data_IF_026282327541
#
_entry.id   IF_026282327541
#
_cell.length_a   1.000
_cell.length_b   1.000
_cell.length_c   1.000
_cell.angle_alpha   90.00
_cell.angle_beta   90.00
_cell.angle_gamma   90.00
#
_symmetry.space_group_name_H-M   'P 1'
#
loop_
_entity.id
_entity.type
_entity.pdbx_description
1 polymer ?
#
# COMPACT_ATOMS: atom_id res chain seq x y z
N UNK A 1 -5.07 21.32 -25.64
CA UNK A 1 -4.11 21.36 -25.94
C UNK A 1 -3.69 22.66 -26.56
N UNK A 2 -4.02 23.67 -27.66
CA UNK A 2 -3.56 24.73 -28.21
C UNK A 2 -4.05 25.88 -27.59
N UNK A 3 -5.13 25.74 -26.90
CA UNK A 3 -5.44 26.82 -26.07
C UNK A 3 -4.58 26.76 -24.47
N UNK A 4 -4.10 25.75 -24.06
CA UNK A 4 -3.34 26.06 -23.03
C UNK A 4 -1.91 25.89 -23.19
N UNK A 5 -1.51 26.16 -24.16
CA UNK A 5 -0.18 26.61 -25.43
C UNK A 5 -0.53 28.40 -25.29
N UNK A 6 -1.94 28.75 -25.57
CA UNK A 6 -1.95 30.13 -25.90
C UNK A 6 -1.75 30.94 -24.57
N UNK A 7 -2.41 30.18 -23.44
CA UNK A 7 -2.57 30.59 -21.91
C UNK A 7 -1.43 30.63 -21.53
N UNK A 8 -0.27 29.54 -21.75
CA UNK A 8 1.03 29.23 -21.12
C UNK A 8 0.63 28.40 -19.97
N UNK A 9 -0.69 27.53 -20.03
CA UNK A 9 -1.18 26.17 -18.39
C UNK A 9 -0.49 25.39 -18.95
N UNK A 10 -0.30 24.71 -17.75
CA UNK A 10 0.01 23.00 -17.88
C UNK A 10 -1.15 22.39 -17.78
N UNK A 11 -1.02 20.87 -18.21
CA UNK A 11 -2.24 20.06 -18.31
C UNK A 11 -1.98 18.66 -17.29
N UNK A 12 -3.13 18.24 -16.67
CA UNK A 12 -2.62 16.78 -15.75
C UNK A 12 -3.03 15.95 -16.65
N UNK A 13 -2.97 15.21 -17.35
CA UNK A 13 -3.59 13.77 -17.13
C UNK A 13 -3.22 12.89 -16.06
N UNK A 14 -4.83 12.67 -15.94
CA UNK A 14 -5.74 12.28 -15.10
C UNK A 14 -5.79 10.52 -15.15
N UNK A 15 -5.46 9.59 -14.97
CA UNK A 15 -6.02 8.05 -14.99
C UNK A 15 -6.38 7.61 -13.52
N UNK A 16 -7.56 7.15 -13.21
CA UNK A 16 -7.69 6.37 -12.45
C UNK A 16 -8.30 5.13 -12.41
N UNK A 17 -7.94 3.85 -11.86
CA UNK A 17 -8.33 2.47 -11.88
C UNK A 17 -9.48 2.69 -11.47
N UNK A 18 -10.62 2.13 -12.16
CA UNK A 18 -11.88 1.37 -12.05
C UNK A 18 -12.81 2.80 -12.77
N UNK A 19 -12.19 4.08 -13.33
CA UNK A 19 -12.64 4.72 -14.16
C UNK A 19 -12.07 5.10 -15.70
N UNK A 20 -11.76 3.75 -16.17
CA UNK A 20 -11.00 3.72 -17.37
C UNK A 20 -12.04 3.78 -19.04
N UNK A 21 -11.81 4.45 -19.54
CA UNK A 21 -12.77 4.65 -21.06
C UNK A 21 -12.96 3.18 -21.45
N UNK A 22 -14.22 3.43 -22.00
CA UNK A 22 -14.71 1.61 -22.34
C UNK A 22 -14.18 1.32 -23.54
N UNK A 23 -13.41 1.78 -23.98
CA UNK A 23 -12.51 0.98 -25.59
C UNK A 23 -11.07 0.26 -24.90
N UNK A 24 -10.59 1.65 -23.43
CA UNK A 24 -9.30 0.98 -22.75
C UNK A 24 -9.78 -0.11 -22.21
N UNK A 25 -10.90 -0.46 -21.20
CA UNK A 25 -11.33 -1.60 -20.58
C UNK A 25 -11.44 -2.70 -21.80
N UNK A 26 -12.31 -2.07 -22.73
CA UNK A 26 -12.08 -3.42 -23.59
C UNK A 26 -11.26 -4.35 -23.86
N UNK A 27 -10.10 -3.15 -24.57
CA UNK A 27 -8.60 -3.66 -25.26
C UNK A 27 -7.90 -4.40 -23.93
N UNK A 28 -7.73 -3.68 -22.94
CA UNK A 28 -6.63 -3.86 -21.53
C UNK A 28 -7.24 -4.32 -20.43
N UNK A 29 -8.90 -4.44 -20.20
CA UNK A 29 -9.24 -4.55 -19.08
C UNK A 29 -9.14 -3.07 -17.97
N UNK A 30 -9.56 -3.41 -16.84
CA UNK A 30 -9.44 -2.58 -15.67
C UNK A 30 -8.19 -2.52 -15.31
N UNK A 31 -6.76 -2.52 -15.47
CA UNK A 31 -5.66 -3.36 -15.44
C UNK A 31 -4.70 -1.73 -15.05
N UNK A 32 -3.08 -2.43 -14.61
CA UNK A 32 -2.24 -1.70 -14.62
C UNK A 32 -1.73 -1.44 -15.89
N UNK A 33 -1.52 -2.08 -17.34
CA UNK A 33 -1.70 -1.84 -18.62
C UNK A 33 -2.60 -0.95 -18.92
N UNK A 34 -3.74 -0.71 -18.92
CA UNK A 34 -4.86 -0.30 -19.23
C UNK A 34 -4.50 1.10 -18.63
N UNK A 35 -3.99 1.23 -17.80
CA UNK A 35 -3.97 2.88 -17.10
C UNK A 35 -3.10 3.05 -17.46
N UNK A 36 -1.85 2.70 -17.46
CA UNK A 36 -0.45 2.91 -18.35
C UNK A 36 -1.00 3.42 -19.84
N UNK A 37 -1.47 2.45 -21.16
CA UNK A 37 -1.70 2.71 -22.04
C UNK A 37 -2.60 3.95 -22.75
N UNK A 38 -3.82 4.30 -21.51
CA UNK A 38 -4.33 5.10 -21.11
C UNK A 38 -4.02 6.30 -21.60
N UNK A 39 -2.61 6.42 -20.18
CA UNK A 39 -1.89 7.76 -20.08
C UNK A 39 -0.85 8.08 -21.39
N UNK A 40 -0.34 7.06 -21.97
CA UNK A 40 0.31 6.83 -23.00
C UNK A 40 -0.11 7.29 -24.50
N UNK A 41 -1.53 7.34 -24.37
CA UNK A 41 -2.48 7.17 -25.66
C UNK A 41 -2.53 9.00 -25.89
N UNK A 42 -2.69 9.93 -24.73
CA UNK A 42 -2.21 11.77 -24.48
C UNK A 42 -1.12 11.78 -24.05
N UNK A 43 -0.09 11.42 -24.03
CA UNK A 43 1.31 11.65 -23.55
C UNK A 43 1.78 11.98 -25.38
N UNK A 44 1.80 10.51 -25.80
CA UNK A 44 1.93 10.51 -27.39
C UNK A 44 1.44 11.77 -28.20
N UNK A 45 -0.13 12.35 -28.33
CA UNK A 45 -0.27 13.44 -28.45
C UNK A 45 0.03 14.72 -28.67
N UNK A 46 0.50 15.07 -26.93
CA UNK A 46 1.15 15.56 -26.43
C UNK A 46 2.21 16.12 -27.27
N UNK A 47 3.52 14.89 -27.11
CA UNK A 47 4.54 14.95 -28.48
C UNK A 47 4.36 15.48 -29.37
N UNK A 48 3.27 14.94 -30.13
CA UNK A 48 2.88 15.23 -31.05
C UNK A 48 2.51 16.60 -31.62
N UNK A 49 2.01 17.16 -30.94
CA UNK A 49 1.65 18.54 -30.39
C UNK A 49 2.48 19.47 -29.84
N UNK A 50 3.82 19.07 -29.67
CA UNK A 50 5.26 19.59 -29.22
C UNK A 50 4.26 20.58 -27.41
N UNK A 51 3.64 19.46 -27.17
CA UNK A 51 3.25 20.11 -25.45
C UNK A 51 3.76 20.00 -24.37
N UNK A 52 5.21 20.53 -24.01
CA UNK A 52 5.45 19.94 -22.95
C UNK A 52 5.17 19.46 -21.57
N UNK A 53 4.49 20.91 -21.33
CA UNK A 53 3.51 21.47 -19.93
C UNK A 53 2.41 20.69 -19.70
N UNK A 54 3.56 19.38 -18.84
CA UNK A 54 2.15 18.02 -19.05
C UNK A 54 3.22 17.51 -17.51
N UNK A 55 1.59 17.17 -16.10
CA UNK A 55 1.73 16.36 -15.23
C UNK A 55 1.00 15.23 -15.54
N UNK A 56 1.83 13.58 -14.99
CA UNK A 56 1.25 12.41 -15.58
C UNK A 56 0.63 12.22 -13.80
N UNK A 57 -0.37 11.34 -14.11
CA UNK A 57 -1.15 10.84 -12.47
C UNK A 57 -2.20 9.81 -12.90
N UNK A 58 -1.81 8.59 -12.26
CA UNK A 58 -2.35 7.68 -12.13
C UNK A 58 -2.83 7.02 -10.72
N UNK A 59 -3.59 7.41 -10.94
CA UNK A 59 -4.34 6.49 -9.06
C UNK A 59 -4.89 5.20 -9.20
N UNK A 60 -4.82 4.88 -7.47
CA UNK A 60 -5.83 4.30 -7.38
C UNK A 60 -5.88 3.86 -5.85
N UNK A 61 -7.28 3.18 -5.42
CA UNK A 61 -7.27 3.31 -3.97
C UNK A 61 -6.58 2.19 -3.25
N UNK A 62 -5.76 1.02 -4.00
CA UNK A 62 -5.32 0.03 -4.19
C UNK A 62 -3.51 0.50 -4.09
N UNK A 63 -2.96 -0.08 -3.48
CA UNK A 63 -1.44 1.18 -3.48
C UNK A 63 -0.15 -0.22 -4.24
N UNK A 64 -0.93 -1.33 -4.67
CA UNK A 64 -0.43 -2.30 -4.94
C UNK A 64 -0.16 -1.48 -6.87
N UNK A 65 -1.11 -1.37 -6.94
CA UNK A 65 -1.70 -1.07 -7.97
C UNK A 65 -1.42 0.16 -8.62
N UNK A 66 -1.56 1.33 -7.49
CA UNK A 66 -1.20 2.49 -7.97
C UNK A 66 0.76 2.26 -8.04
N UNK A 67 1.51 2.07 -7.18
CA UNK A 67 2.78 1.81 -7.25
C UNK A 67 3.27 0.72 -8.74
N UNK A 68 2.89 0.05 -9.05
CA UNK A 68 2.83 -0.97 -10.50
C UNK A 68 2.86 0.17 -11.68
N UNK A 69 1.37 0.85 -11.79
CA UNK A 69 1.00 1.43 -12.75
C UNK A 69 2.70 2.66 -12.84
N UNK A 70 2.42 3.39 -11.97
CA UNK A 70 4.16 4.69 -12.05
C UNK A 70 5.03 3.98 -12.46
N UNK A 71 5.61 2.41 -11.71
CA UNK A 71 6.43 2.07 -12.24
C UNK A 71 6.58 1.75 -13.53
N UNK A 72 5.95 1.17 -14.35
CA UNK A 72 5.48 0.91 -15.86
C UNK A 72 5.45 2.24 -16.33
N UNK A 73 4.90 2.78 -16.02
CA UNK A 73 4.75 4.16 -17.03
C UNK A 73 6.11 4.98 -17.11
N UNK A 74 7.04 5.02 -15.97
CA UNK A 74 8.39 5.45 -16.21
C UNK A 74 8.94 4.70 -17.02
N UNK A 75 9.00 3.46 -17.14
CA UNK A 75 9.90 2.35 -18.27
C UNK A 75 9.28 2.73 -19.61
N UNK A 76 7.68 2.39 -19.52
CA UNK A 76 7.12 3.03 -20.84
C UNK A 76 7.48 4.30 -21.12
N UNK A 77 7.37 5.71 -20.78
CA UNK A 77 7.83 6.81 -21.20
C UNK A 77 9.60 6.75 -21.87
N UNK A 78 10.32 6.30 -21.03
CA UNK A 78 11.38 5.55 -21.27
C UNK A 78 12.09 4.98 -22.57
N UNK A 79 11.37 3.92 -22.72
CA UNK A 79 11.17 2.92 -23.77
C UNK A 79 10.99 3.86 -24.93
N UNK A 80 9.44 4.57 -25.23
CA UNK A 80 9.25 5.00 -26.23
C UNK A 80 9.92 6.62 -26.58
N UNK A 81 11.54 6.49 -25.99
CA UNK A 81 12.11 7.69 -25.91
C UNK A 81 11.41 9.00 -25.58
N UNK A 82 10.35 9.54 -24.79
CA UNK A 82 9.61 10.71 -24.22
C UNK A 82 10.66 11.37 -23.35
N UNK A 83 10.47 12.42 -23.18
CA UNK A 83 10.89 13.06 -22.59
C UNK A 83 10.35 13.03 -20.89
N UNK A 84 11.24 12.86 -20.01
CA UNK A 84 10.76 12.24 -18.63
C UNK A 84 9.37 13.70 -17.87
N UNK A 85 8.50 13.28 -17.81
CA UNK A 85 7.09 13.94 -17.64
C UNK A 85 7.38 13.77 -15.85
N UNK A 86 6.76 15.26 -15.35
CA UNK A 86 6.52 15.30 -13.48
C UNK A 86 5.33 14.13 -13.37
N UNK A 87 5.39 13.63 -12.42
CA UNK A 87 4.43 12.17 -11.78
C UNK A 87 3.79 13.24 -10.31
N UNK A 88 2.67 13.31 -10.70
CA UNK A 88 1.60 14.11 -9.60
C UNK A 88 1.02 12.19 -8.93
N UNK A 89 1.80 11.78 -7.77
CA UNK A 89 1.09 10.73 -6.96
C UNK A 89 -0.02 10.68 -5.90
N UNK A 90 -0.58 9.41 -5.97
CA UNK A 90 -1.01 9.53 -4.52
C UNK A 90 -2.33 8.35 -4.83
N UNK A 91 -2.55 7.63 -3.75
CA UNK A 91 -3.27 6.93 -3.34
C UNK A 91 -4.94 7.27 -2.55
N UNK A 92 -5.98 7.06 -3.86
CA UNK A 92 -7.49 7.41 -3.49
C UNK A 92 -8.23 7.14 -2.46
N UNK A 93 -9.17 7.46 -1.68
CA UNK A 93 -10.22 6.72 -1.27
C UNK A 93 -9.19 6.14 -0.16
N UNK A 94 -8.44 6.53 0.81
CA UNK A 94 -7.37 6.32 1.31
C UNK A 94 -8.01 5.45 3.12
N UNK A 95 -9.08 6.54 2.94
CA UNK A 95 -9.89 6.37 4.70
C UNK A 95 -9.48 7.42 5.35
N UNK A 96 -9.58 7.34 6.79
CA UNK A 96 -9.84 8.54 8.14
C UNK A 96 -8.70 7.63 9.14
N UNK A 97 -8.01 8.92 9.95
CA UNK A 97 -7.42 7.70 10.96
C UNK A 97 -6.04 7.31 10.38
N UNK A 98 -5.49 6.47 11.37
CA UNK A 98 -4.30 5.89 11.09
C UNK A 98 -4.42 5.10 9.49
N UNK A 99 -5.15 4.41 9.42
CA UNK A 99 -5.52 3.50 8.48
C UNK A 99 -5.42 4.65 7.03
N UNK A 100 -6.09 5.42 6.71
CA UNK A 100 -5.65 6.22 5.61
C UNK A 100 -4.32 6.72 5.92
N UNK A 101 -3.58 6.94 7.21
CA UNK A 101 -2.39 7.66 6.71
C UNK A 101 -1.32 6.30 6.59
N UNK A 102 -1.27 5.46 7.11
CA UNK A 102 -0.47 4.32 6.50
C UNK A 102 -0.81 3.71 5.46
N UNK A 103 -2.13 3.84 4.68
CA UNK A 103 -2.38 3.48 3.18
C UNK A 103 -1.94 4.48 2.39
N UNK A 104 -1.63 5.76 2.84
CA UNK A 104 -1.13 6.67 2.16
C UNK A 104 0.55 6.41 2.05
N UNK A 105 1.08 6.58 3.38
CA UNK A 105 2.32 5.82 3.33
C UNK A 105 3.04 4.34 2.60
N UNK A 106 2.41 3.61 2.65
CA UNK A 106 2.45 2.42 2.11
C UNK A 106 2.95 2.70 0.68
N UNK A 107 1.76 3.22 0.09
CA UNK A 107 1.41 3.74 -1.62
C UNK A 107 2.58 4.87 -2.30
N UNK A 108 2.10 5.63 -1.51
CA UNK A 108 2.99 7.28 -2.19
C UNK A 108 4.31 7.48 -1.37
N UNK A 109 4.54 6.67 -0.21
CA UNK A 109 6.17 6.13 0.49
C UNK A 109 6.91 5.27 -0.69
N UNK A 110 6.29 4.40 -0.94
CA UNK A 110 6.74 3.75 -1.69
C UNK A 110 7.91 4.20 -3.14
N UNK A 111 6.76 5.15 -3.95
CA UNK A 111 7.06 5.88 -4.79
C UNK A 111 7.96 7.10 -4.76
N UNK A 112 8.26 7.56 -3.75
CA UNK A 112 9.20 8.60 -2.99
C UNK A 112 10.28 7.76 -3.12
N UNK A 113 10.19 6.78 -2.40
CA UNK A 113 11.41 5.84 -2.07
C UNK A 113 12.27 5.35 -3.27
N UNK A 114 11.16 5.28 -4.40
CA UNK A 114 12.02 4.63 -5.87
C UNK A 114 12.21 6.25 -6.47
N UNK A 115 12.34 7.27 -6.20
CA UNK A 115 12.64 8.48 -7.04
C UNK A 115 11.37 8.87 -7.55
N UNK A 116 9.95 7.98 -7.79
CA UNK A 116 9.10 8.08 -8.83
C UNK A 116 8.02 9.12 -8.66
N UNK A 117 8.12 10.40 -7.51
CA UNK A 117 7.04 10.95 -7.43
C UNK A 117 8.04 13.21 -7.17
N UNK A 118 7.44 13.19 -7.87
CA UNK A 118 7.33 14.88 -8.26
C UNK A 118 6.24 15.86 -7.37
N UNK A 119 5.52 15.57 -7.18
CA UNK A 119 4.30 16.22 -6.58
C UNK A 119 3.32 15.08 -6.04
N UNK A 120 2.90 15.08 -4.52
CA UNK A 120 1.98 13.76 -3.94
C UNK A 120 0.48 14.36 -3.78
N UNK A 121 -0.68 13.98 -3.44
CA UNK A 121 -1.34 14.23 -2.64
C UNK A 121 -1.88 12.87 -1.84
N UNK A 122 -2.29 13.47 -0.87
CA UNK A 122 -2.51 12.54 0.36
C UNK A 122 -4.19 12.35 -0.14
N UNK A 123 -5.64 11.69 0.70
CA UNK A 123 -6.76 11.45 0.60
C UNK A 123 -7.33 11.15 1.23
N UNK A 124 -7.62 11.69 2.72
CA UNK A 124 -8.61 11.18 4.09
C UNK A 124 -9.76 11.48 3.80
N UNK A 125 -10.53 10.87 4.80
CA UNK A 125 -12.08 11.06 4.69
C UNK A 125 -11.96 11.83 6.36
N UNK A 126 -11.06 13.27 6.04
CA UNK A 126 -11.23 14.07 6.88
C UNK A 126 -11.44 15.31 6.71
N UNK A 127 -11.03 16.38 7.23
CA UNK A 127 -11.56 17.66 7.02
C UNK A 127 -9.88 18.11 6.52
N UNK A 128 -10.23 18.32 4.82
CA UNK A 128 -9.28 18.65 3.91
C UNK A 128 -7.54 19.49 4.47
N UNK A 129 -8.00 19.79 5.16
CA UNK A 129 -6.83 20.86 6.09
C UNK A 129 -5.81 19.77 7.18
N UNK A 130 -6.57 18.68 7.28
CA UNK A 130 -5.89 17.62 8.08
C UNK A 130 -4.54 16.76 6.86
N UNK A 131 -5.09 16.79 5.26
CA UNK A 131 -4.18 16.22 4.44
C UNK A 131 -2.86 16.84 4.18
N UNK A 132 -2.78 18.31 4.34
CA UNK A 132 -1.61 19.07 4.29
C UNK A 132 -0.12 18.76 4.98
N UNK A 133 -0.57 18.61 6.69
CA UNK A 133 0.72 18.16 7.65
C UNK A 133 0.99 16.44 7.18
N UNK A 134 0.26 15.71 6.84
CA UNK A 134 0.35 14.42 6.60
C UNK A 134 1.23 14.26 5.38
N UNK A 135 0.88 15.03 4.64
CA UNK A 135 1.52 15.10 2.96
C UNK A 135 2.92 15.39 3.48
N UNK A 136 3.45 16.55 3.77
CA UNK A 136 4.80 17.23 4.38
C UNK A 136 5.32 16.80 4.81
N UNK A 137 4.87 15.69 6.42
CA UNK A 137 5.56 14.87 6.89
C UNK A 137 5.84 13.69 6.03
N UNK A 138 5.13 13.12 5.75
CA UNK A 138 5.61 11.91 4.66
C UNK A 138 6.54 12.20 3.85
N UNK A 139 6.78 13.48 3.16
CA UNK A 139 7.77 13.48 2.66
C UNK A 139 8.77 13.98 2.96
N UNK A 140 8.85 14.27 3.91
CA UNK A 140 10.13 14.64 5.14
C UNK A 140 10.37 12.64 5.26
N UNK A 141 9.57 12.45 5.80
CA UNK A 141 10.30 10.92 5.97
C UNK A 141 10.53 10.26 5.25
N UNK A 142 9.98 10.21 3.94
CA UNK A 142 10.65 9.79 2.78
C UNK A 142 11.75 10.37 2.01
N UNK A 143 12.04 11.05 2.85
CA UNK A 143 13.58 12.02 1.92
C UNK A 143 14.35 11.23 1.27
N UNK A 144 15.15 10.52 0.37
CA UNK A 144 16.19 10.55 -0.48
C UNK A 144 17.57 10.73 0.38
N UNK A 145 18.43 10.10 0.76
CA UNK A 145 19.60 10.48 1.07
C UNK A 145 20.33 11.48 -0.12
N UNK A 146 21.37 12.04 -0.08
CA UNK A 146 21.95 12.92 -0.67
C UNK A 146 23.02 12.42 -1.46
N UNK A 147 23.41 11.18 -1.18
CA UNK A 147 24.26 10.13 -1.38
C UNK A 147 23.79 8.51 -0.82
N UNK A 148 23.13 7.86 -2.18
CA UNK A 148 22.72 6.51 -2.05
C UNK A 148 23.95 5.61 -1.75
N UNK A 149 23.35 4.85 -0.98
CA UNK A 149 24.30 4.13 -0.32
C UNK A 149 24.63 2.49 -1.99
N UNK A 150 25.51 2.45 -2.15
CA UNK A 150 25.93 1.58 -3.20
C UNK A 150 26.20 0.10 -3.23
N UNK A 151 25.49 -0.98 -3.02
CA UNK A 151 25.45 -2.57 -2.76
C UNK A 151 26.47 -3.08 -3.59
N UNK A 152 27.56 -3.69 -3.21
CA UNK A 152 28.19 -4.17 -4.67
C UNK A 152 27.53 -5.84 -4.46
N UNK A 153 26.52 -5.58 -5.25
CA UNK A 153 25.52 -6.95 -5.54
C UNK A 153 24.93 -7.25 -6.92
N UNK A 154 24.64 -8.21 -7.28
CA UNK A 154 23.26 -8.12 -8.37
C UNK A 154 21.98 -7.14 -8.26
N UNK A 155 21.59 -7.07 -9.30
CA UNK A 155 20.36 -6.58 -9.77
C UNK A 155 19.10 -7.24 -9.01
N UNK A 156 18.33 -6.99 -8.51
CA UNK A 156 17.55 -7.83 -7.97
C UNK A 156 16.53 -8.25 -9.32
N UNK A 157 16.75 -9.89 -10.12
CA UNK A 157 15.89 -10.12 -11.03
C UNK A 157 14.45 -10.12 -10.77
N UNK A 158 14.02 -9.20 -10.63
CA UNK A 158 11.64 -9.37 -10.09
C UNK A 158 11.23 -8.43 -11.21
N UNK A 159 10.35 -8.81 -11.59
CA UNK A 159 8.78 -8.01 -12.01
C UNK A 159 8.42 -6.83 -11.54
N UNK A 160 9.06 -5.66 -11.63
CA UNK A 160 8.81 -4.42 -10.68
C UNK A 160 6.53 -3.84 -11.07
N UNK A 161 6.04 -4.71 -12.02
CA UNK A 161 5.43 -3.81 -12.60
C UNK A 161 3.87 -5.47 -11.88
N UNK A 162 4.32 -6.71 -11.68
CA UNK A 162 3.21 -7.83 -11.30
C UNK A 162 3.94 -8.46 -10.02
N UNK A 163 3.26 -8.16 -8.73
CA UNK A 163 2.80 -8.94 -7.81
C UNK A 163 3.10 -10.27 -7.97
N UNK A 164 4.66 -10.63 -7.39
CA UNK A 164 4.73 -11.71 -6.94
C UNK A 164 5.49 -12.12 -5.68
N UNK A 165 5.52 -13.08 -4.51
CA UNK A 165 5.83 -13.11 -3.39
C UNK A 165 7.40 -14.04 -3.61
N UNK A 166 8.38 -13.98 -3.42
CA UNK A 166 10.02 -14.38 -3.07
C UNK A 166 9.47 -15.64 -3.18
N UNK A 167 9.91 -16.54 -3.45
CA UNK A 167 10.00 -17.79 -2.86
C UNK A 167 10.96 -18.14 -1.96
N UNK A 168 10.35 -18.68 -0.82
CA UNK A 168 11.22 -18.71 0.30
C UNK A 168 10.97 -20.37 1.34
N UNK A 169 11.81 -20.94 1.65
CA UNK A 169 11.78 -22.17 2.88
C UNK A 169 11.04 -21.41 4.02
N UNK A 170 10.83 -22.68 4.49
CA UNK A 170 10.30 -22.40 5.92
C UNK A 170 11.38 -22.36 7.02
N UNK A 171 11.24 -21.96 7.91
CA UNK A 171 12.48 -21.77 9.41
C UNK A 171 11.61 -21.85 10.35
N UNK A 172 11.92 -22.14 11.16
CA UNK A 172 11.01 -22.25 12.47
C UNK A 172 11.78 -21.15 13.47
N UNK A 173 11.11 -20.11 13.72
CA UNK A 173 11.83 -19.28 14.94
C UNK A 173 10.62 -19.24 15.89
N UNK A 174 11.03 -19.61 17.35
CA UNK A 174 9.96 -19.35 19.16
C UNK A 174 9.01 -20.51 18.30
N UNK A 175 9.67 -21.85 17.64
CA UNK A 175 8.16 -22.34 17.07
C UNK A 175 7.32 -22.58 16.22
N UNK A 176 7.51 -21.25 15.85
CA UNK A 176 6.54 -20.71 14.69
C UNK A 176 7.15 -20.54 13.24
N UNK A 177 6.37 -21.39 12.57
CA UNK A 177 6.69 -21.39 11.11
C UNK A 177 6.78 -19.61 10.01
N UNK A 178 8.19 -19.54 9.14
CA UNK A 178 8.09 -18.29 8.58
C UNK A 178 8.64 -18.68 7.64
N UNK A 179 8.27 -17.95 6.28
CA UNK A 179 8.43 -18.32 5.16
C UNK A 179 7.90 -19.49 4.33
N UNK A 180 7.83 -19.57 2.99
CA UNK A 180 7.32 -20.68 2.14
C UNK A 180 5.83 -20.27 2.19
N UNK A 181 4.59 -20.88 1.91
CA UNK A 181 3.47 -20.61 1.68
C UNK A 181 2.54 -19.92 2.55
N UNK A 182 3.17 -19.61 3.94
CA UNK A 182 2.53 -18.95 5.27
C UNK A 182 2.47 -17.51 5.35
N UNK A 183 1.05 -16.75 5.59
CA UNK A 183 0.96 -15.64 5.55
C UNK A 183 2.41 -14.80 6.05
N UNK A 184 2.53 -13.43 5.96
CA UNK A 184 3.73 -12.86 6.49
C UNK A 184 3.13 -12.55 8.26
N UNK A 185 4.51 -13.26 9.07
CA UNK A 185 4.07 -12.91 10.21
C UNK A 185 4.54 -12.25 11.26
N UNK A 186 3.62 -11.84 12.14
CA UNK A 186 3.72 -10.91 13.31
C UNK A 186 4.18 -11.18 14.58
N UNK A 187 5.80 -10.22 14.89
CA UNK A 187 6.10 -11.06 15.60
C UNK A 187 6.50 -9.75 16.65
N UNK A 188 6.99 -9.89 18.26
CA UNK A 188 7.21 -9.30 18.87
C UNK A 188 8.21 -9.16 19.98
N UNK A 189 9.49 -8.56 20.38
CA UNK A 189 10.36 -9.09 21.31
C UNK A 189 10.04 -9.32 22.21
N UNK A 190 10.84 -10.81 22.65
CA UNK A 190 10.98 -11.62 23.70
C UNK A 190 10.52 -11.39 24.82
N UNK A 191 11.50 -9.99 25.18
CA UNK A 191 11.01 -9.31 26.55
C UNK A 191 9.13 -9.04 27.01
N UNK A 192 8.83 -8.85 25.46
CA UNK A 192 7.37 -8.07 25.88
C UNK A 192 6.14 -9.08 25.38
N UNK A 193 6.35 -10.47 26.27
CA UNK A 193 5.03 -11.65 25.97
C UNK A 193 4.27 -10.89 27.08
N UNK A 194 3.08 -10.90 26.67
CA UNK A 194 1.81 -11.53 26.96
C UNK A 194 0.80 -10.80 26.31
N UNK A 195 0.54 -11.46 25.29
CA UNK A 195 -0.42 -11.21 24.23
C UNK A 195 -1.11 -12.14 24.33
N UNK A 196 -2.35 -12.59 25.01
CA UNK A 196 -3.55 -13.18 24.66
C UNK A 196 -4.78 -13.04 24.25
N UNK A 197 -5.14 -14.20 23.57
CA UNK A 197 -6.64 -13.83 22.95
C UNK A 197 -6.86 -13.43 21.98
N UNK A 198 -6.80 -12.57 21.45
CA UNK A 198 -7.09 -11.39 20.20
C UNK A 198 -7.04 -11.99 19.09
N UNK A 199 -7.56 -11.86 17.66
CA UNK A 199 -7.05 -11.96 16.93
C UNK A 199 -5.80 -11.50 15.70
N UNK A 200 -5.58 -10.35 16.77
CA UNK A 200 -4.20 -9.23 15.70
C UNK A 200 -3.32 -9.56 16.96
N UNK A 201 -2.53 -10.70 17.46
CA UNK A 201 -1.54 -10.80 18.45
C UNK A 201 -0.48 -11.13 18.03
N UNK A 202 0.63 -10.90 18.65
CA UNK A 202 2.26 -11.60 18.09
C UNK A 202 1.88 -13.20 17.95
N UNK A 203 2.49 -13.55 16.87
CA UNK A 203 2.40 -15.13 16.23
C UNK A 203 3.89 -15.68 16.81
N UNK A 204 4.57 -14.90 17.26
CA UNK A 204 5.84 -15.47 17.34
C UNK A 204 6.79 -14.29 18.68
N UNK A 205 7.65 -14.84 19.49
CA UNK A 205 8.64 -13.61 20.20
C UNK A 205 9.97 -14.05 19.02
N UNK A 206 10.07 -12.52 18.74
CA UNK A 206 12.00 -12.50 18.54
C UNK A 206 12.89 -12.76 19.27
N UNK A 207 13.75 -13.44 19.40
CA UNK A 207 14.75 -14.15 19.83
C UNK A 207 15.95 -12.75 19.73
N UNK A 208 17.14 -12.64 20.54
CA UNK A 208 17.99 -11.55 20.37
C UNK A 208 18.27 -11.53 18.49
N UNK A 209 18.63 -10.40 17.87
CA UNK A 209 19.19 -10.25 16.82
C UNK A 209 20.63 -11.30 16.94
N UNK A 210 20.82 -11.80 15.98
CA UNK A 210 22.36 -12.69 15.85
C UNK A 210 22.13 -14.11 16.39
N UNK A 211 20.81 -14.22 17.03
CA UNK A 211 20.69 -15.48 17.87
C UNK A 211 20.09 -16.57 17.18
N UNK A 212 20.66 -17.71 16.34
CA UNK A 212 19.57 -18.86 15.82
C UNK A 212 18.45 -18.98 15.94
N UNK A 213 17.46 -18.96 14.68
CA UNK A 213 18.22 -18.81 13.43
C UNK A 213 18.11 -16.62 12.48
N UNK A 214 18.65 -16.34 13.56
CA UNK A 214 18.07 -14.88 13.36
C UNK A 214 19.85 -14.54 12.96
N UNK A 215 20.07 -13.80 11.74
CA UNK A 215 20.86 -13.05 10.73
C UNK A 215 21.24 -11.93 10.50
N UNK A 216 20.98 -10.95 11.75
CA UNK A 216 21.32 -9.60 11.33
C UNK A 216 22.16 -8.89 10.52
N UNK A 217 22.12 -8.09 9.44
CA UNK A 217 22.89 -7.10 8.64
C UNK A 217 23.03 -5.77 9.02
N UNK A 218 23.86 -5.21 8.69
CA UNK A 218 23.76 -3.76 9.51
C UNK A 218 23.75 -3.06 8.72
N UNK A 219 24.78 -3.19 7.41
CA UNK A 219 25.33 -2.34 6.49
C UNK A 219 25.49 -3.21 4.65
N UNK A 220 26.10 -2.00 4.01
CA UNK A 220 26.48 -2.85 2.67
C UNK A 220 27.61 -3.60 2.45
N UNK A 221 28.47 -3.76 3.78
CA UNK A 221 29.50 -4.61 3.95
C UNK A 221 28.95 -5.82 4.41
N UNK A 222 28.13 -6.16 5.08
CA UNK A 222 27.82 -6.94 5.67
C UNK A 222 27.05 -7.93 4.43
N UNK A 223 26.39 -7.34 3.64
CA UNK A 223 25.77 -8.21 2.63
C UNK A 223 27.00 -8.34 1.35
N UNK A 224 28.12 -7.33 1.40
CA UNK A 224 28.84 -7.39 0.05
C UNK A 224 29.91 -9.34 1.07
N UNK A 225 30.28 -8.88 2.56
CA UNK A 225 30.63 -10.35 2.54
C UNK A 225 29.76 -11.45 2.55
N UNK A 226 28.76 -11.11 2.59
CA UNK A 226 27.94 -12.80 2.75
C UNK A 226 27.41 -12.74 0.91
N UNK A 227 27.55 -12.03 0.08
CA UNK A 227 27.76 -12.26 -1.53
C UNK A 227 28.89 -13.02 -1.87
N UNK A 228 29.90 -12.62 -1.16
CA UNK A 228 31.16 -13.27 -1.53
C UNK A 228 31.82 -14.78 -1.03
N UNK A 229 30.97 -15.23 0.54
CA UNK A 229 30.92 -15.86 1.03
C UNK A 229 29.52 -16.85 1.48
N UNK A 230 28.43 -17.10 0.62
CA UNK A 230 27.50 -17.19 0.94
C UNK A 230 27.20 -18.35 2.43
N UNK A 231 28.22 -19.70 1.96
CA UNK A 231 28.35 -20.51 2.63
C UNK A 231 28.61 -20.88 4.18
N UNK A 232 29.39 -18.88 4.56
CA UNK A 232 29.62 -18.92 6.03
C UNK A 232 28.66 -18.66 6.57
N UNK A 233 27.32 -18.28 6.25
CA UNK A 233 25.66 -18.23 6.95
C UNK A 233 25.08 -19.75 6.56
N UNK A 234 24.67 -20.80 8.18
CA UNK A 234 24.16 -21.69 7.95
C UNK A 234 22.90 -21.63 6.82
N UNK A 235 22.52 -23.08 6.39
CA UNK A 235 21.26 -22.85 5.82
C UNK A 235 19.66 -22.80 6.72
N UNK A 236 18.63 -22.44 6.24
CA UNK A 236 17.63 -22.20 7.24
C UNK A 236 17.77 -21.46 8.21
N UNK A 237 18.43 -20.10 7.84
CA UNK A 237 18.26 -18.88 8.49
C UNK A 237 17.08 -18.01 8.51
N UNK A 238 16.85 -16.57 9.15
CA UNK A 238 16.12 -15.96 8.72
C UNK A 238 17.18 -14.58 9.44
N UNK A 239 16.75 -14.22 7.81
CA UNK A 239 17.64 -12.99 7.20
C UNK A 239 17.25 -11.70 7.70
N UNK A 240 17.59 -11.15 8.22
CA UNK A 240 17.52 -9.49 9.15
C UNK A 240 18.33 -8.02 8.43
N UNK A 241 17.79 -7.27 7.87
CA UNK A 241 18.68 -5.60 7.57
C UNK A 241 18.05 -4.42 8.30
N UNK A 242 19.03 -4.37 9.24
CA UNK A 242 18.89 -3.32 10.38
C UNK A 242 19.52 -1.73 10.33
N UNK A 243 20.04 -1.75 8.88
CA UNK A 243 20.97 -0.62 8.26
C UNK A 243 19.59 0.74 8.44
N UNK A 244 19.95 2.05 7.78
CA UNK A 244 19.20 2.72 8.06
C UNK A 244 18.15 3.07 7.25
N UNK A 245 19.23 2.50 5.44
CA UNK A 245 17.92 2.61 4.52
C UNK A 245 17.32 1.33 4.25
N UNK A 246 16.14 1.44 4.53
CA UNK A 246 15.58 -0.63 5.10
C UNK A 246 15.04 -1.11 3.38
N UNK A 247 14.89 -0.51 2.92
CA UNK A 247 13.98 -0.83 1.47
C UNK A 247 14.90 -1.13 0.75
N UNK A 248 16.43 -0.03 0.43
CA UNK A 248 17.42 -0.06 -0.49
C UNK A 248 18.21 -1.83 0.07
N UNK A 249 18.61 -1.84 1.65
CA UNK A 249 19.07 -2.64 1.98
C UNK A 249 18.33 -3.80 2.02
N UNK A 250 16.87 -4.31 1.99
CA UNK A 250 16.25 -5.90 1.87
C UNK A 250 16.31 -5.90 0.55
N UNK A 251 16.30 -5.56 -0.67
CA UNK A 251 16.37 -5.14 -2.13
C UNK A 251 17.67 -5.84 -2.29
N UNK A 252 18.99 -5.30 -1.92
CA UNK A 252 19.77 -5.89 -2.16
C UNK A 252 20.39 -6.93 -1.44
N UNK A 253 20.04 -7.02 -0.46
CA UNK A 253 19.85 -8.72 0.82
C UNK A 253 18.85 -9.65 -0.04
N UNK A 254 17.46 -9.64 -0.49
CA UNK A 254 16.80 -10.30 -1.45
C UNK A 254 17.94 -10.27 -2.85
N UNK A 255 18.32 -9.77 -3.54
CA UNK A 255 19.14 -10.05 -4.79
C UNK A 255 20.59 -11.01 -3.97
N UNK A 256 21.09 -10.67 -3.15
CA UNK A 256 22.42 -11.73 -2.55
C UNK A 256 22.01 -12.88 -2.46
N UNK A 257 20.75 -12.86 -1.92
CA UNK A 257 19.95 -13.83 -1.58
C UNK A 257 20.15 -15.12 -2.76
N UNK A 258 19.20 -14.51 -3.52
CA UNK A 258 18.60 -15.16 -4.64
C UNK A 258 19.97 -15.42 -6.13
N UNK A 259 21.16 -14.86 -5.81
CA UNK A 259 22.18 -14.81 -6.92
C UNK A 259 23.00 -15.90 -5.82
N UNK A 260 22.72 -16.34 -4.74
CA UNK A 260 23.40 -17.16 -4.18
C UNK A 260 22.62 -18.97 -3.77
N UNK A 261 21.32 -18.63 -5.06
CA UNK A 261 20.54 -19.76 -4.58
C UNK A 261 19.72 -20.38 -3.61
N UNK A 262 19.61 -18.86 -2.92
CA UNK A 262 19.52 -18.97 -1.63
C UNK A 262 17.65 -18.89 -1.26
N UNK A 263 17.48 -19.64 -0.59
CA UNK A 263 15.33 -19.15 -0.70
C UNK A 263 14.89 -19.07 0.96
N UNK A 264 16.12 -18.45 1.61
CA UNK A 264 15.70 -18.22 3.66
C UNK A 264 15.28 -16.96 3.12
N UNK A 265 14.24 -17.05 4.09
CA UNK A 265 13.39 -15.88 4.87
C UNK A 265 13.80 -14.52 5.22
N UNK A 266 12.63 -13.76 5.02
CA UNK A 266 12.93 -12.24 5.89
C UNK A 266 12.39 -11.76 6.35
N UNK A 267 13.30 -11.78 7.27
CA UNK A 267 12.58 -10.62 8.75
C UNK A 267 12.80 -8.99 8.25
N UNK A 268 11.79 -8.46 8.28
CA UNK A 268 11.45 -6.74 8.38
C UNK A 268 11.19 -6.54 10.10
N UNK A 269 12.38 -5.98 10.20
CA UNK A 269 12.56 -5.51 11.67
C UNK A 269 12.85 -3.90 11.62
N UNK A 270 11.92 -2.97 12.82
CA UNK A 270 12.15 -2.25 12.18
C UNK A 270 11.98 -1.39 13.60
N UNK A 271 12.75 -0.70 14.42
CA UNK A 271 12.92 0.28 15.49
C UNK A 271 12.99 1.45 15.31
N UNK A 272 11.42 1.78 16.25
CA UNK A 272 10.98 3.27 15.75
C UNK A 272 10.80 4.07 16.98
N UNK A 273 10.73 5.33 17.35
CA UNK A 273 9.81 6.01 18.57
C UNK A 273 8.89 6.41 18.36
N UNK A 274 7.98 6.81 19.13
CA UNK A 274 6.55 7.31 18.71
C UNK A 274 6.30 8.72 18.86
N UNK A 275 6.48 8.68 17.52
CA UNK A 275 6.15 10.29 16.60
C UNK A 275 5.66 9.38 15.17
N UNK A 276 5.06 10.39 14.77
CA UNK A 276 4.08 10.37 13.13
C UNK A 276 4.99 10.45 11.94
N UNK A 277 6.12 10.85 11.91
CA UNK A 277 7.26 10.61 10.94
C UNK A 277 7.48 9.64 10.99
N UNK A 278 8.32 8.92 12.08
CA UNK A 278 9.07 7.65 11.80
C UNK A 278 7.68 6.20 11.72
N UNK A 279 6.68 6.50 12.17
CA UNK A 279 5.23 5.93 12.05
C UNK A 279 5.04 5.73 10.26
N UNK A 280 4.96 7.31 9.57
CA UNK A 280 4.70 7.45 7.94
C UNK A 280 6.08 6.47 7.30
N UNK A 281 7.17 6.48 7.83
CA UNK A 281 8.86 5.98 7.54
C UNK A 281 8.21 4.47 7.27
N UNK A 282 8.42 3.59 8.50
CA UNK A 282 8.46 2.50 8.64
C UNK A 282 7.26 1.59 8.16
N UNK A 283 5.87 2.41 7.67
CA UNK A 283 4.49 2.19 6.91
C UNK A 283 4.82 2.57 5.34
N UNK A 284 5.83 3.28 5.19
CA UNK A 284 6.26 3.43 3.55
C UNK A 284 7.45 1.95 3.46
N UNK A 285 8.61 2.17 4.55
CA UNK A 285 9.48 0.31 4.33
C UNK A 285 8.82 -0.45 4.59
N UNK A 286 8.41 -0.61 5.25
CA UNK A 286 7.49 -2.08 5.45
C UNK A 286 6.42 -1.98 3.79
N UNK A 287 5.76 -1.48 3.65
CA UNK A 287 4.42 -1.15 2.59
C UNK A 287 5.55 -1.18 1.49
N UNK A 288 6.50 -0.81 0.80
CA UNK A 288 7.09 -1.07 -0.39
C UNK A 288 7.89 -2.47 -0.34
N UNK A 289 8.25 -2.86 0.48
CA UNK A 289 8.96 -4.32 0.59
C UNK A 289 8.09 -5.34 0.51
N UNK A 290 6.82 -5.08 1.33
CA UNK A 290 5.97 -6.38 1.34
C UNK A 290 5.24 -6.22 -0.46
N UNK A 291 4.91 -5.35 -1.03
CA UNK A 291 4.63 -4.32 -1.97
C UNK A 291 5.42 -5.50 -3.43
N UNK A 292 6.81 -4.97 -3.33
CA UNK A 292 7.76 -6.01 -3.80
C UNK A 292 7.78 -7.50 -3.88
N UNK A 293 6.70 -8.15 -2.90
CA UNK A 293 6.52 -9.66 -2.51
C UNK A 293 8.23 -9.93 -1.55
N UNK A 294 8.47 -9.10 -0.85
CA UNK A 294 9.96 -9.32 -0.29
C UNK A 294 9.23 -9.25 1.54
N UNK A 295 10.05 -9.69 2.25
CA UNK A 295 9.45 -9.87 3.89
C UNK A 295 8.41 -10.91 3.96
N UNK A 296 8.87 -12.42 4.87
CA UNK A 296 8.03 -13.58 5.69
C UNK A 296 7.32 -13.06 6.73
N UNK A 297 8.49 -12.36 7.50
CA UNK A 297 7.79 -11.89 9.29
C UNK A 297 8.22 -10.79 9.25
N UNK A 298 7.59 -9.52 9.85
CA UNK A 298 7.74 -8.16 10.47
C UNK A 298 7.64 -8.24 11.94
N UNK A 299 8.22 -7.37 12.31
CA UNK A 299 8.52 -6.81 14.01
C UNK A 299 9.07 -5.37 13.90
N UNK A 300 7.90 -5.17 14.96
CA UNK A 300 8.37 -3.28 15.14
C UNK A 300 8.50 -3.16 16.54
N UNK A 301 9.51 -2.47 16.79
CA UNK A 301 9.88 -2.18 18.21
C UNK A 301 9.97 -0.70 18.42
N UNK A 302 9.30 -0.73 19.65
CA UNK A 302 9.59 0.78 20.58
C UNK A 302 8.24 1.89 19.74
N UNK A 303 7.59 1.22 19.20
CA UNK A 303 6.06 2.12 19.44
C UNK A 303 5.10 1.69 20.19
N UNK A 304 4.80 3.00 21.39
CA UNK A 304 3.89 3.02 22.51
C UNK A 304 3.70 1.98 23.48
N UNK A 305 4.23 1.13 22.60
CA UNK A 305 4.88 -0.49 23.82
C UNK A 305 4.29 -1.60 22.44
N UNK A 306 4.39 -2.63 23.31
CA UNK A 306 4.43 -3.71 22.79
C UNK A 306 3.27 -4.54 22.14
N UNK A 307 2.03 -4.32 22.52
CA UNK A 307 0.84 -4.36 21.53
C UNK A 307 0.67 -3.23 21.18
N UNK A 308 0.80 -1.73 21.13
CA UNK A 308 0.63 -1.09 19.89
C UNK A 308 1.77 -1.20 18.57
N UNK A 309 3.22 -1.93 18.99
CA UNK A 309 3.45 -2.11 18.03
C UNK A 309 3.40 -3.53 17.26
N UNK A 310 2.70 -4.63 17.54
CA UNK A 310 2.19 -5.11 17.09
C UNK A 310 1.01 -5.10 16.62
N UNK A 311 0.07 -4.33 16.78
CA UNK A 311 -1.19 -3.90 15.88
C UNK A 311 -0.77 -3.01 14.70
N UNK A 312 0.33 -2.14 15.08
CA UNK A 312 1.10 -1.09 14.33
C UNK A 312 1.29 -2.50 12.91
N UNK A 313 2.25 -3.29 12.90
CA UNK A 313 2.48 -4.20 11.91
C UNK A 313 1.62 -5.17 11.30
N UNK A 314 0.06 -5.02 12.08
CA UNK A 314 -0.76 -5.99 10.97
C UNK A 314 -1.36 -4.74 10.65
N UNK A 315 -1.56 -3.41 11.00
CA UNK A 315 -1.99 -1.90 10.21
C UNK A 315 -1.49 -1.65 8.52
N UNK A 316 0.05 -1.96 8.55
CA UNK A 316 1.03 -1.82 7.50
C UNK A 316 0.66 -2.93 6.57
N UNK A 317 0.89 -4.17 6.73
CA UNK A 317 0.52 -5.51 6.09
C UNK A 317 -0.91 -4.92 5.58
N UNK A 318 -2.00 -4.73 6.28
CA UNK A 318 -3.56 -4.29 5.31
C UNK A 318 -3.55 -3.29 4.70
N UNK A 319 -2.41 -2.26 5.29
CA UNK A 319 -2.51 -1.09 4.42
C UNK A 319 -1.94 -1.38 2.99
N UNK A 320 -1.00 -2.04 2.61
CA UNK A 320 -0.22 -2.40 1.57
C UNK A 320 -1.17 -3.62 0.77
N UNK A 321 -1.74 -3.93 1.20
CA UNK A 321 -3.14 -5.14 0.45
C UNK A 321 -1.91 -6.39 1.17
N UNK A 322 -1.27 -6.87 1.82
CA UNK A 322 -0.16 -8.41 2.12
C UNK A 322 -1.03 -8.78 3.04
N UNK A 323 -1.51 -8.29 3.93
CA UNK A 323 -2.57 -9.26 5.00
C UNK A 323 -3.80 -8.64 5.48
N UNK A 324 -4.75 -9.40 5.61
CA UNK A 324 -6.26 -8.77 6.07
C UNK A 324 -6.03 -9.06 7.63
N UNK A 325 -6.49 -7.84 8.42
CA UNK A 325 -6.57 -8.56 9.83
C UNK A 325 -7.94 -8.50 10.62
N UNK A 326 -8.36 -6.90 9.73
CA UNK A 326 -10.01 -6.40 10.48
C UNK A 326 -10.47 -5.86 9.06
N UNK A 327 -11.65 -5.53 8.90
CA UNK A 327 -12.39 -4.81 7.94
C UNK A 327 -11.41 -3.73 7.26
N UNK A 328 -11.53 -3.99 6.07
CA UNK A 328 -10.99 -2.67 4.88
C UNK A 328 -11.78 -1.78 4.78
N UNK A 329 -12.12 -0.23 4.85
CA UNK A 329 -12.61 0.59 4.46
C UNK A 329 -12.17 1.22 3.29
N UNK A 330 -12.46 1.39 2.20
CA UNK A 330 -12.19 2.60 1.41
C UNK A 330 -13.37 3.74 0.88
N UNK A 331 -12.88 4.38 1.60
CA UNK A 331 -13.62 5.62 1.63
C UNK A 331 -13.30 6.92 0.61
N UNK A 332 -14.01 8.04 0.26
CA UNK A 332 -13.51 8.88 -0.55
C UNK A 332 -13.72 10.42 0.35
N UNK A 333 -12.89 11.03 -0.18
CA UNK A 333 -12.41 12.46 1.19
C UNK A 333 -13.51 13.38 0.75
N UNK A 334 -14.76 12.80 0.32
CA UNK A 334 -15.69 13.72 0.01
C UNK A 334 -15.22 15.19 -1.29
N UNK A 335 -16.56 15.28 -2.01
CA UNK A 335 -16.50 16.94 -2.41
C UNK A 335 -17.57 17.39 -2.71
N UNK A 336 -17.80 18.46 -3.24
CA UNK A 336 -19.08 19.48 -3.89
C UNK A 336 -20.28 17.83 -4.15
N UNK A 337 -19.88 16.93 -4.38
CA UNK A 337 -20.66 15.79 -5.00
C UNK A 337 -21.84 14.81 -4.05
N UNK A 338 -20.96 15.20 -2.63
CA UNK A 338 -21.18 14.09 -1.63
C UNK A 338 -22.58 14.42 -1.33
N UNK A 339 -23.70 13.54 -1.10
CA UNK A 339 -24.86 13.55 -0.42
C UNK A 339 -25.28 13.24 0.91
N UNK A 340 -24.31 12.98 1.67
CA UNK A 340 -24.62 12.65 3.49
C UNK A 340 -23.41 13.18 4.06
N UNK A 341 -23.26 13.14 5.35
CA UNK A 341 -21.85 13.67 5.96
C UNK A 341 -21.44 12.31 6.14
N UNK A 342 -20.27 12.12 5.27
CA UNK A 342 -19.24 10.88 5.10
C UNK A 342 -18.50 10.57 6.48
N UNK A 343 -18.24 11.57 7.10
CA UNK A 343 -17.38 11.32 7.90
C UNK A 343 -18.01 10.92 9.44
N UNK A 344 -19.17 10.89 9.72
CA UNK A 344 -20.11 10.73 10.74
C UNK A 344 -20.40 8.88 10.69
N UNK A 345 -21.09 8.88 9.08
CA UNK A 345 -21.29 7.94 8.39
C UNK A 345 -20.16 6.87 8.74
N UNK A 346 -19.01 7.55 8.17
CA UNK A 346 -17.86 6.61 8.41
C UNK A 346 -17.18 6.24 9.48
N UNK A 347 -17.86 6.74 10.62
CA UNK A 347 -17.64 6.30 12.50
C UNK A 347 -18.76 5.47 12.53
N UNK A 348 -20.00 5.49 12.20
CA UNK A 348 -21.27 4.60 12.37
C UNK A 348 -20.60 3.17 12.06
N UNK A 349 -20.31 3.41 10.52
CA UNK A 349 -20.06 2.10 9.87
C UNK A 349 -18.58 1.29 10.19
N UNK A 350 -17.37 2.01 11.03
CA UNK A 350 -16.35 1.39 11.39
C UNK A 350 -16.63 0.84 12.65
N UNK A 351 -17.58 1.66 13.23
CA UNK A 351 -17.93 0.53 14.96
C UNK A 351 -18.75 -0.37 14.62
N UNK A 352 -19.59 -0.41 13.52
CA UNK A 352 -20.54 -1.65 13.40
C UNK A 352 -19.93 -2.76 12.35
N UNK A 353 -19.08 -2.47 11.60
CA UNK A 353 -18.05 -3.30 10.52
C UNK A 353 -16.73 -3.74 10.76
N UNK A 354 -16.31 -3.09 11.84
CA UNK A 354 -14.67 -3.07 12.16
C UNK A 354 -14.51 -4.73 12.20
N UNK A 355 -15.42 -5.58 13.00
CA UNK A 355 -14.39 -7.01 13.16
C UNK A 355 -14.44 -8.31 12.45
N UNK A 356 -15.04 -7.28 11.16
CA UNK A 356 -15.19 -8.34 9.85
C UNK A 356 -13.76 -8.26 9.12
N UNK A 357 -13.34 -9.59 9.67
CA UNK A 357 -12.13 -9.17 9.03
C UNK A 357 -11.58 -9.80 7.54
N UNK A 358 -12.61 -9.88 6.78
CA UNK A 358 -12.41 -10.79 5.57
C UNK A 358 -13.15 -9.80 4.39
N UNK A 359 -13.88 -8.56 5.32
CA UNK A 359 -14.51 -7.62 4.16
C UNK A 359 -13.81 -6.38 3.97
N UNK A 360 -14.26 -6.17 2.91
CA UNK A 360 -13.68 -4.62 2.09
C UNK A 360 -14.97 -3.89 2.28
N UNK A 361 -15.50 -2.78 2.62
CA UNK A 361 -16.70 -2.05 2.31
C UNK A 361 -16.18 -0.58 1.85
N UNK A 362 -16.71 -0.20 0.57
CA UNK A 362 -16.57 1.03 -0.16
C UNK A 362 -17.52 1.96 0.66
N UNK A 363 -17.63 3.54 1.40
CA UNK A 363 -18.22 4.56 1.29
C UNK A 363 -17.98 5.29 0.42
N UNK A 364 -19.12 5.65 -0.22
CA UNK A 364 -18.90 7.05 -1.77
C UNK A 364 -19.65 8.11 -1.38
N UNK A 365 -19.44 8.83 -1.00
CA UNK A 365 -20.05 10.13 -1.01
C UNK A 365 -21.09 10.52 -2.30
N UNK A 366 -20.91 9.82 -3.63
CA UNK A 366 -22.13 9.53 -4.35
C UNK A 366 -21.88 8.79 -5.42
N UNK A 367 -22.86 8.14 -6.43
CA UNK A 367 -22.79 7.30 -7.87
C UNK A 367 -21.92 7.41 -8.81
N UNK A 368 -21.56 8.80 -9.40
CA UNK A 368 -20.59 9.49 -10.26
C UNK A 368 -19.22 8.42 -10.75
N UNK A 369 -18.03 8.56 -9.22
CA UNK A 369 -17.11 8.00 -9.56
C UNK A 369 -16.94 6.72 -8.77
N UNK A 370 -17.96 7.04 -7.22
CA UNK A 370 -18.28 5.63 -6.39
C UNK A 370 -17.84 4.72 -6.70
N UNK A 371 -18.75 4.02 -7.74
CA UNK A 371 -18.80 2.58 -8.01
C UNK A 371 -17.42 2.00 -8.69
N UNK A 372 -16.39 2.69 -9.28
CA UNK A 372 -15.55 2.64 -10.16
C UNK A 372 -14.41 2.47 -8.90
N UNK A 373 -14.25 3.90 -8.40
CA UNK A 373 -13.27 4.04 -7.04
C UNK A 373 -13.37 2.84 -5.82
N UNK A 374 -14.26 2.41 -5.74
CA UNK A 374 -14.64 0.91 -4.50
C UNK A 374 -14.74 -0.06 -5.28
N UNK A 375 -14.32 -0.75 -6.84
CA UNK A 375 -14.25 -1.67 -7.07
C UNK A 375 -13.69 -3.32 -6.41
N UNK A 376 -12.83 -2.47 -5.49
CA UNK A 376 -12.61 -3.63 -4.90
C UNK A 376 -12.66 -3.97 -3.43
N UNK A 377 -14.05 -3.42 -3.00
CA UNK A 377 -14.81 -3.80 -2.19
C UNK A 377 -15.56 -4.72 -2.46
N UNK A 378 -16.18 -5.11 -1.21
CA UNK A 378 -17.01 -6.57 -1.47
C UNK A 378 -18.19 -5.69 -1.08
N UNK A 379 -18.35 -5.18 -0.37
CA UNK A 379 -19.54 -4.24 -0.39
C UNK A 379 -19.78 -2.94 -0.37
N UNK A 380 -20.54 -1.54 -0.99
CA UNK A 380 -20.31 -0.73 -0.76
C UNK A 380 -22.03 0.45 -0.09
N UNK A 381 -21.81 1.31 -0.13
CA UNK A 381 -22.60 2.07 0.63
C UNK A 381 -22.47 3.33 0.20
N UNK A 382 -23.26 4.04 -1.14
CA UNK A 382 -22.99 4.32 -1.98
C UNK A 382 -23.99 5.96 -1.94
N UNK A 383 -23.59 7.59 -1.28
CA UNK A 383 -25.23 8.13 -2.22
C UNK A 383 -25.76 8.06 -3.44
N UNK A 384 -27.05 7.91 -3.40
CA UNK A 384 -28.12 7.55 -4.51
C UNK A 384 -28.80 8.93 -4.83
N UNK A 385 -28.83 9.84 -3.94
CA UNK A 385 -29.67 10.69 -3.92
C UNK A 385 -29.18 11.97 -2.78
N UNK A 386 -30.36 12.57 -2.59
CA UNK A 386 -30.50 13.51 -1.34
C UNK A 386 -31.35 12.54 -0.16
N UNK A 387 -30.56 12.34 0.73
CA UNK A 387 -31.06 11.44 2.21
C UNK A 387 -31.38 9.94 1.49
N UNK A 388 -30.78 9.18 -0.16
CA UNK A 388 -30.63 8.38 -0.50
C UNK A 388 -29.56 7.49 -0.90
N UNK A 389 -29.78 6.36 -0.43
CA UNK A 389 -28.35 5.36 -0.25
C UNK A 389 -28.61 3.93 -1.40
N UNK A 390 -27.86 3.81 -2.16
CA UNK A 390 -27.68 2.85 -2.57
C UNK A 390 -26.65 1.99 -2.20
N UNK A 391 -27.04 0.45 -2.02
CA UNK A 391 -26.01 -0.80 -1.44
C UNK A 391 -25.28 -1.47 -2.80
N UNK A 392 -24.27 -1.53 -2.68
CA UNK A 392 -23.74 -2.39 -3.90
C UNK A 392 -22.88 -3.51 -3.36
N UNK A 393 -23.27 -4.77 -4.38
CA UNK A 393 -21.99 -6.21 -4.33
C UNK A 393 -20.81 -5.70 -5.15
N UNK A 394 -19.72 -5.66 -5.29
CA UNK A 394 -18.48 -5.69 -6.25
C UNK A 394 -18.94 -4.66 -6.52
N UNK A 395 -19.39 -4.10 -7.94
CA UNK A 395 -19.63 -3.19 -9.01
C UNK A 395 -20.82 -3.10 -8.95
N UNK A 396 -22.29 -4.19 -8.81
CA UNK A 396 -23.62 -4.27 -8.82
C UNK A 396 -24.43 -3.27 -7.67
N UNK A 397 -25.18 -2.67 -7.96
CA UNK A 397 -25.63 -1.86 -7.52
C UNK A 397 -26.94 -3.19 -7.08
N UNK A 398 -27.26 -3.42 -5.67
CA UNK A 398 -28.44 -4.91 -5.43
C UNK A 398 -29.39 -4.05 -4.68
N UNK A 399 -29.58 -2.92 -4.11
CA UNK A 399 -30.36 -2.13 -2.98
C UNK A 399 -30.15 -0.88 -3.56
N UNK A 400 -31.55 -0.26 -4.11
CA UNK A 400 -31.54 0.74 -4.41
C UNK A 400 -32.34 1.93 -3.21
N UNK A 401 -32.21 3.65 -3.31
CA UNK A 401 -33.36 4.02 -2.81
C UNK A 401 -33.81 3.87 -1.77
N UNK A 402 -32.78 3.69 -0.56
CA UNK A 402 -32.76 3.42 0.59
C UNK A 402 -32.77 4.47 1.69
N UNK A 403 -33.54 4.66 2.69
CA UNK A 403 -33.61 6.22 3.12
C UNK A 403 -31.73 6.14 4.28
N UNK A 404 -31.36 7.09 4.08
CA UNK A 404 -29.87 7.01 5.15
C UNK A 404 -29.96 6.29 6.33
N UNK A 405 -31.35 6.66 7.04
CA UNK A 405 -31.56 5.86 8.72
C UNK A 405 -31.22 4.48 9.07
N UNK A 406 -31.77 4.02 7.96
CA UNK A 406 -32.19 2.47 7.57
C UNK A 406 -30.97 1.83 6.55
N UNK A 407 -29.82 2.23 6.02
CA UNK A 407 -29.11 1.57 5.06
C UNK A 407 -27.67 1.27 5.71
N UNK A 408 -27.23 1.20 7.32
CA UNK A 408 -26.32 0.69 8.05
C UNK A 408 -26.99 -0.67 8.21
N UNK A 409 -28.23 -0.97 8.15
CA UNK A 409 -28.81 -2.08 9.04
C UNK A 409 -28.77 -2.76 7.63
N UNK A 410 -29.60 -2.18 6.41
CA UNK A 410 -29.67 -3.15 5.40
C UNK A 410 -28.04 -3.55 4.78
N UNK A 411 -27.07 -2.81 5.07
CA UNK A 411 -25.91 -3.28 4.90
C UNK A 411 -25.45 -4.42 5.86
N UNK A 412 -25.84 -4.40 7.18
CA UNK A 412 -25.42 -5.66 7.83
C UNK A 412 -26.80 -6.69 7.46
N UNK A 413 -27.74 -6.55 6.77
CA UNK A 413 -28.85 -7.71 6.16
C UNK A 413 -27.76 -8.12 5.03
N UNK A 414 -27.85 -7.10 4.29
CA UNK A 414 -27.14 -7.80 2.59
C UNK A 414 -25.66 -8.91 3.67
N UNK A 415 -24.91 -7.96 4.12
CA UNK A 415 -24.14 -9.20 4.42
C UNK A 415 -24.28 -10.70 5.57
N UNK A 416 -25.17 -10.64 6.29
CA UNK A 416 -25.97 -11.32 6.55
C UNK A 416 -26.15 -12.84 5.52
N UNK A 417 -27.00 -11.89 4.39
CA UNK A 417 -27.63 -12.86 3.45
C UNK A 417 -27.04 -13.54 2.54
N UNK A 418 -25.51 -12.86 2.30
CA UNK A 418 -24.34 -13.39 1.77
C UNK A 418 -23.43 -14.50 3.09
N UNK A 419 -24.10 -14.51 3.85
CA UNK A 419 -23.34 -15.59 4.38
C UNK A 419 -21.95 -15.25 5.57
N UNK A 420 -21.82 -13.92 5.16
CA UNK A 420 -20.45 -13.32 5.87
C UNK A 420 -20.30 -12.49 7.02
N UNK A 421 -21.53 -12.30 7.33
CA UNK A 421 -21.57 -11.93 8.67
C UNK A 421 -20.80 -12.65 10.11
N UNK A 422 -20.19 -11.69 10.72
CA UNK A 422 -19.64 -12.74 11.99
C UNK A 422 -20.23 -11.47 12.93
N UNK A 423 -20.50 -12.38 14.64
CA UNK A 423 -20.95 -11.60 15.78
C UNK A 423 -19.51 -11.12 16.03
N UNK A 424 -20.13 -9.87 16.69
CA UNK A 424 -19.02 -9.14 17.39
C UNK A 424 -17.81 -9.93 18.51
#
# INVERSE_FOLDING_TARGET
MQEAKRLGRAIRIGVNHGSLAARMIYRYGDTVEGMVESAMEYLAVCEAEHFDQVVLSLKSSNPRVAIAAYRMLAARIKQEGFKPYPFHVGVTEAGAGADGRLKSAAGIGALLLDGLADTIRVSLTEDPVAEVPVAQELIKACALPTKPVSYAVPVLEKDPYHYERRETEVVKVSGVEIGGSNPVKVGVKADAIALTGERRNAEFALPCLNEKPIVEFKDAMDIAGFAENPAAVPAGSVFCYTGAEMVAGVRALAAALDAAGRKDPILLYAKINDNERETLRVSADIGSLVTDGLGDAVVIDGYKGAKESVLLAFDILQAAYCRRSKTNFISCPSCGRTLYDIQQVMGKIKARFGHLSDISIGIMGCIVNGPGEMADADFGYVGGGPGRITLFEGKTAVKKNIPEEDAIEELVNLIKERGRWQEP
#
